data_IF_873024086013
#
_entry.id   IF_873024086013
#
_cell.length_a   1.000
_cell.length_b   1.000
_cell.length_c   1.000
_cell.angle_alpha   90.00
_cell.angle_beta   90.00
_cell.angle_gamma   90.00
#
_symmetry.space_group_name_H-M   'P 1'
#
loop_
_entity.id
_entity.type
_entity.pdbx_description
1 polymer ?
2 polymer ?
3 polymer ?
4 non-polymer ?
5 water ?
#
loop_
_entity_poly.entity_id
_entity_poly.type
_entity_poly.pdbx_seq_one_letter_code
_entity_poly.pdbx_strand_id
1 'polydeoxyribonucleotide' '(DA)(DA)(DT)(DC)(DT)(DT)(DT)(DC)(DC)(DC)(DA)(DC)(DA)(DG)(DT)' ?
2 'polydeoxyribonucleotide' '(DT)(DT)(DA)(DC)(DT)(DG)(DT)(DG)(DG)(DG)(DA)(DA)(DA)(DG)(DA)' ?
#
# COMPACT_ATOMS: atom_id res chain seq x y z
N UNK C 6 14.63 8.37 32.69
CA UNK C 6 15.05 7.36 31.69
C UNK C 6 13.84 6.66 31.02
N UNK C 7 14.07 5.99 29.86
CA UNK C 7 12.97 5.31 29.15
C UNK C 7 12.56 4.00 29.83
N UNK C 8 11.25 3.75 29.90
CA UNK C 8 10.70 2.62 30.63
C UNK C 8 10.28 1.49 29.71
N UNK C 9 10.53 0.27 30.19
CA UNK C 9 10.04 -0.94 29.55
C UNK C 9 8.51 -1.11 29.66
N UNK C 10 7.91 -1.73 28.65
CA UNK C 10 6.47 -2.03 28.69
C UNK C 10 6.08 -2.99 29.83
N UNK C 11 5.12 -2.57 30.63
CA UNK C 11 4.64 -3.38 31.74
C UNK C 11 3.48 -4.22 31.26
N UNK C 12 3.22 -5.32 31.95
CA UNK C 12 2.17 -6.23 31.52
C UNK C 12 0.82 -5.53 31.51
N UNK C 13 0.64 -4.59 32.44
CA UNK C 13 -0.60 -3.86 32.58
C UNK C 13 -0.83 -2.94 31.38
N UNK C 14 0.23 -2.25 30.95
CA UNK C 14 0.18 -1.35 29.82
C UNK C 14 -0.10 -2.11 28.50
N UNK C 15 0.44 -3.34 28.38
CA UNK C 15 0.14 -4.21 27.25
C UNK C 15 -1.33 -4.62 27.20
N UNK C 16 -1.84 -5.05 28.35
CA UNK C 16 -3.25 -5.31 28.54
C UNK C 16 -4.09 -4.10 28.11
N UNK C 17 -3.73 -2.90 28.58
CA UNK C 17 -4.51 -1.74 28.19
C UNK C 17 -4.50 -1.53 26.66
N UNK C 18 -3.32 -1.68 26.05
CA UNK C 18 -3.18 -1.53 24.60
C UNK C 18 -4.03 -2.55 23.85
N UNK C 19 -3.92 -3.82 24.23
CA UNK C 19 -4.65 -4.90 23.59
C UNK C 19 -6.16 -4.67 23.59
N UNK C 20 -6.66 -4.01 24.63
CA UNK C 20 -8.08 -3.68 24.83
C UNK C 20 -8.58 -2.60 23.85
N UNK C 21 -7.74 -1.60 23.58
CA UNK C 21 -8.08 -0.42 22.78
C UNK C 21 -7.47 -0.39 21.36
N UNK C 22 -6.17 -0.65 21.24
CA UNK C 22 -5.50 -0.63 19.93
C UNK C 22 -5.64 0.69 19.12
N UNK C 23 -5.38 1.80 19.79
CA UNK C 23 -5.30 3.09 19.11
C UNK C 23 -3.93 3.34 18.47
N UNK C 24 -3.54 2.48 17.54
CA UNK C 24 -2.26 2.62 16.82
C UNK C 24 -2.16 3.91 16.00
N UNK C 25 -0.94 4.35 15.71
CA UNK C 25 -0.71 5.33 14.62
C UNK C 25 -0.17 4.54 13.46
N UNK C 26 -0.75 4.72 12.27
CA UNK C 26 -0.33 4.02 11.06
C UNK C 26 0.08 5.06 10.01
N UNK C 27 1.16 4.77 9.30
CA UNK C 27 1.58 5.51 8.14
C UNK C 27 1.45 4.55 6.97
N UNK C 28 0.69 4.95 5.96
CA UNK C 28 0.64 4.21 4.69
C UNK C 28 1.33 5.03 3.63
N UNK C 29 2.16 4.38 2.79
CA UNK C 29 2.68 4.99 1.55
C UNK C 29 2.18 4.19 0.33
N UNK C 30 1.37 4.84 -0.51
CA UNK C 30 0.77 4.24 -1.69
C UNK C 30 1.49 4.83 -2.88
N UNK C 31 1.92 3.97 -3.81
CA UNK C 31 2.69 4.40 -4.97
C UNK C 31 2.62 3.35 -6.09
N UNK C 32 2.86 3.77 -7.31
CA UNK C 32 3.08 2.86 -8.44
C UNK C 32 4.39 2.05 -8.33
N UNK C 33 4.40 0.86 -8.93
CA UNK C 33 5.56 -0.06 -8.89
C UNK C 33 6.61 0.29 -9.93
N UNK C 34 6.30 1.24 -10.79
CA UNK C 34 7.15 1.58 -11.91
C UNK C 34 7.18 3.11 -12.01
N UNK C 35 8.30 3.67 -12.45
CA UNK C 35 8.37 5.10 -12.75
C UNK C 35 9.11 5.27 -14.07
N UNK C 36 8.58 6.12 -14.94
CA UNK C 36 9.20 6.46 -16.20
C UNK C 36 10.25 7.55 -15.98
N UNK C 37 11.47 7.27 -16.45
CA UNK C 37 12.59 8.25 -16.33
C UNK C 37 12.37 9.48 -17.20
N UNK C 38 12.94 10.60 -16.75
CA UNK C 38 13.01 11.86 -17.49
C UNK C 38 14.37 12.03 -18.19
N UNK C 39 14.35 12.43 -19.46
CA UNK C 39 15.59 12.68 -20.24
C UNK C 39 15.88 14.19 -20.33
N UNK C 40 17.17 14.55 -20.45
CA UNK C 40 17.56 15.95 -20.56
C UNK C 40 17.14 16.83 -19.39
N UNK C 41 16.54 17.98 -19.70
CA UNK C 41 15.91 18.87 -18.69
C UNK C 41 14.43 18.57 -18.41
N UNK C 42 13.91 17.47 -18.96
CA UNK C 42 12.53 17.03 -18.76
C UNK C 42 12.21 16.78 -17.31
N UNK C 43 10.94 17.02 -16.95
CA UNK C 43 10.37 16.50 -15.71
C UNK C 43 9.10 15.69 -16.06
N UNK C 44 9.20 14.37 -16.02
CA UNK C 44 8.03 13.53 -16.17
C UNK C 44 7.66 13.05 -14.76
N UNK C 45 6.68 13.72 -14.17
CA UNK C 45 6.27 13.43 -12.79
C UNK C 45 5.72 12.02 -12.62
N UNK C 46 6.07 11.37 -11.51
CA UNK C 46 5.43 10.09 -11.13
C UNK C 46 3.90 10.23 -11.12
N UNK C 47 3.22 9.28 -11.78
CA UNK C 47 1.75 9.27 -11.90
C UNK C 47 1.34 7.82 -11.80
N UNK C 48 0.38 7.51 -10.91
CA UNK C 48 -0.27 8.46 -10.01
C UNK C 48 0.72 8.97 -8.96
N UNK C 49 0.45 10.16 -8.38
CA UNK C 49 1.43 10.70 -7.45
C UNK C 49 1.46 9.89 -6.14
N UNK C 50 2.67 9.54 -5.67
CA UNK C 50 2.74 8.79 -4.43
C UNK C 50 1.96 9.48 -3.32
N UNK C 51 1.28 8.69 -2.48
CA UNK C 51 0.39 9.24 -1.47
C UNK C 51 0.76 8.75 -0.06
N UNK C 52 0.86 9.69 0.88
CA UNK C 52 1.05 9.36 2.28
C UNK C 52 -0.28 9.52 3.01
N UNK C 53 -0.72 8.45 3.68
CA UNK C 53 -1.96 8.48 4.51
C UNK C 53 -1.63 8.22 5.95
N UNK C 54 -2.18 9.05 6.83
CA UNK C 54 -2.09 8.80 8.29
C UNK C 54 -3.38 8.10 8.77
N UNK C 55 -3.27 6.85 9.19
CA UNK C 55 -4.46 6.05 9.52
C UNK C 55 -4.49 5.74 11.02
N UNK C 56 -5.66 5.44 11.55
CA UNK C 56 -5.77 4.96 12.93
C UNK C 56 -6.14 6.08 13.86
N UNK C 57 -6.66 5.71 15.04
CA UNK C 57 -7.18 6.67 16.01
C UNK C 57 -6.06 7.28 16.87
N UNK C 58 -4.83 6.75 16.79
CA UNK C 58 -3.70 7.26 17.58
C UNK C 58 -3.19 8.64 17.20
N UNK C 59 -3.43 9.06 15.96
CA UNK C 59 -3.09 10.42 15.55
C UNK C 59 -3.87 11.44 16.34
N UNK C 60 -5.18 11.24 16.47
CA UNK C 60 -5.97 12.14 17.30
C UNK C 60 -5.56 12.08 18.77
N UNK C 61 -5.38 10.89 19.34
CA UNK C 61 -4.93 10.77 20.73
C UNK C 61 -3.59 11.46 20.97
N UNK C 62 -2.62 11.22 20.09
CA UNK C 62 -1.30 11.85 20.19
C UNK C 62 -1.43 13.37 20.18
N UNK C 63 -2.27 13.87 19.27
CA UNK C 63 -2.49 15.29 19.12
C UNK C 63 -3.08 15.92 20.38
N UNK C 64 -4.08 15.26 20.95
CA UNK C 64 -4.65 15.71 22.23
C UNK C 64 -3.65 15.65 23.42
N UNK C 65 -2.81 14.62 23.46
CA UNK C 65 -1.80 14.50 24.51
C UNK C 65 -0.82 15.69 24.40
N UNK C 66 -0.32 15.96 23.19
CA UNK C 66 0.62 17.08 22.94
C UNK C 66 0.05 18.46 23.29
N UNK C 67 -1.21 18.70 22.96
CA UNK C 67 -1.84 19.96 23.27
C UNK C 67 -2.16 20.16 24.76
N UNK C 68 -2.54 19.09 25.45
CA UNK C 68 -2.71 19.11 26.89
C UNK C 68 -1.42 19.47 27.63
N UNK C 69 -0.31 18.94 27.13
CA UNK C 69 1.05 19.23 27.59
C UNK C 69 1.59 20.60 27.13
N UNK C 70 0.80 21.35 26.38
CA UNK C 70 1.12 22.75 26.10
C UNK C 70 1.43 23.11 24.65
N UNK C 71 1.39 22.14 23.74
CA UNK C 71 1.56 22.42 22.30
C UNK C 71 0.39 23.16 21.69
N UNK C 72 0.70 24.08 20.78
CA UNK C 72 -0.31 24.71 19.94
C UNK C 72 -0.75 23.72 18.88
N UNK C 73 -1.72 24.10 18.06
CA UNK C 73 -2.12 23.32 16.88
C UNK C 73 -1.02 23.12 15.83
N UNK C 74 -0.26 24.15 15.48
CA UNK C 74 0.85 23.90 14.55
C UNK C 74 1.94 22.99 15.12
N UNK C 75 2.18 23.08 16.43
CA UNK C 75 3.20 22.24 17.04
C UNK C 75 2.79 20.77 17.08
N UNK C 76 1.48 20.51 17.16
CA UNK C 76 0.99 19.14 17.25
C UNK C 76 0.74 18.55 15.85
N UNK C 77 0.79 19.39 14.83
CA UNK C 77 0.55 18.99 13.43
C UNK C 77 1.65 18.05 12.89
N UNK C 78 1.27 16.86 12.46
CA UNK C 78 2.26 15.99 11.83
C UNK C 78 2.72 16.58 10.47
N UNK C 79 4.02 16.57 10.22
CA UNK C 79 4.62 17.10 8.94
C UNK C 79 5.39 16.00 8.24
N UNK C 80 5.47 16.09 6.92
CA UNK C 80 6.11 15.06 6.11
C UNK C 80 6.88 15.70 4.95
N UNK C 81 8.07 15.19 4.66
CA UNK C 81 8.83 15.50 3.44
C UNK C 81 9.08 14.19 2.72
N UNK C 82 9.14 14.21 1.38
CA UNK C 82 9.36 12.99 0.59
C UNK C 82 10.46 13.20 -0.46
N UNK C 83 11.27 12.18 -0.70
CA UNK C 83 12.22 12.23 -1.81
C UNK C 83 12.51 10.83 -2.32
N UNK C 84 13.45 10.71 -3.25
CA UNK C 84 13.75 9.43 -3.89
C UNK C 84 15.06 8.73 -3.45
N UNK C 85 15.46 8.92 -2.20
CA UNK C 85 16.27 7.91 -1.50
C UNK C 85 17.77 8.08 -1.40
N UNK C 86 18.23 9.31 -1.64
CA UNK C 86 19.61 9.65 -1.33
C UNK C 86 19.68 10.93 -0.50
N UNK C 87 20.78 11.68 -0.67
CA UNK C 87 20.77 13.11 -0.37
C UNK C 87 19.65 13.72 -1.27
N UNK C 88 19.22 14.95 -1.02
CA UNK C 88 19.65 15.78 0.08
C UNK C 88 18.29 16.15 0.63
N UNK C 89 18.16 17.34 1.25
CA UNK C 89 16.85 17.99 1.32
C UNK C 89 16.52 18.57 -0.08
N UNK C 90 16.70 17.71 -1.09
CA UNK C 90 16.01 17.78 -2.38
C UNK C 90 14.65 17.09 -2.14
N UNK C 91 14.28 17.02 -0.87
CA UNK C 91 13.01 16.47 -0.42
C UNK C 91 11.93 17.53 -0.54
N UNK C 92 10.76 17.11 -0.95
CA UNK C 92 9.65 18.01 -1.18
C UNK C 92 8.67 17.92 0.00
N UNK C 93 8.17 19.07 0.44
CA UNK C 93 7.27 19.15 1.59
C UNK C 93 5.86 18.65 1.25
N UNK C 94 5.23 17.88 2.15
CA UNK C 94 3.83 17.52 1.90
C UNK C 94 2.94 18.33 2.87
N UNK C 95 1.76 18.73 2.47
CA UNK C 95 0.88 19.41 3.42
C UNK C 95 -0.16 18.42 3.95
N UNK C 96 -0.14 18.15 5.26
CA UNK C 96 -1.15 17.26 5.84
C UNK C 96 -2.21 18.00 6.65
N UNK C 97 -2.16 19.33 6.68
CA UNK C 97 -3.10 20.12 7.48
C UNK C 97 -4.56 19.97 7.04
N UNK C 98 -5.40 19.50 7.97
CA UNK C 98 -6.82 19.33 7.72
C UNK C 98 -7.14 18.02 7.03
N UNK C 99 -6.14 17.44 6.40
CA UNK C 99 -6.31 16.19 5.66
C UNK C 99 -5.65 15.01 6.40
N UNK C 100 -6.21 13.85 6.13
CA UNK C 100 -5.66 12.55 6.42
C UNK C 100 -4.37 12.25 5.64
N UNK C 101 -4.15 12.96 4.54
CA UNK C 101 -3.26 12.48 3.51
C UNK C 101 -2.69 13.63 2.65
N UNK C 102 -1.64 13.33 1.90
CA UNK C 102 -1.16 14.26 0.88
C UNK C 102 -0.53 13.47 -0.25
N UNK C 103 -0.75 13.89 -1.51
CA UNK C 103 -0.02 13.31 -2.67
C UNK C 103 1.24 14.13 -3.01
N UNK C 104 2.26 13.43 -3.52
CA UNK C 104 3.52 14.02 -3.95
C UNK C 104 3.46 14.17 -5.46
N UNK C 105 3.09 15.36 -5.90
CA UNK C 105 2.68 15.65 -7.26
C UNK C 105 3.81 16.00 -8.25
N UNK C 106 5.00 16.33 -7.73
CA UNK C 106 6.13 16.80 -8.55
C UNK C 106 7.45 16.01 -8.38
N UNK C 107 7.36 14.69 -8.20
CA UNK C 107 8.56 13.87 -8.12
C UNK C 107 8.89 13.32 -9.50
N UNK C 108 10.19 13.23 -9.82
CA UNK C 108 10.64 12.67 -11.08
C UNK C 108 12.01 12.04 -10.87
N UNK C 109 12.47 11.29 -11.85
CA UNK C 109 13.84 10.77 -11.76
C UNK C 109 14.56 10.97 -13.10
N UNK C 110 15.66 11.70 -13.05
CA UNK C 110 16.46 12.01 -14.25
C UNK C 110 17.24 10.78 -14.71
N UNK C 111 17.57 10.72 -16.00
CA UNK C 111 18.34 9.58 -16.53
C UNK C 111 19.79 9.53 -16.04
N UNK C 112 20.27 10.64 -15.45
CA UNK C 112 21.59 10.69 -14.82
C UNK C 112 21.66 9.86 -13.54
N UNK C 113 20.50 9.57 -12.95
CA UNK C 113 20.42 8.63 -11.85
C UNK C 113 20.59 7.25 -12.47
N UNK C 114 21.51 6.44 -11.96
CA UNK C 114 21.80 5.18 -12.66
C UNK C 114 21.12 3.99 -12.02
N UNK C 115 20.42 4.23 -10.92
CA UNK C 115 19.71 3.17 -10.21
C UNK C 115 18.64 2.55 -11.09
N UNK C 116 18.54 1.22 -11.01
CA UNK C 116 17.55 0.50 -11.79
C UNK C 116 16.23 0.37 -11.00
N UNK C 117 16.33 0.64 -9.71
CA UNK C 117 15.23 0.58 -8.76
C UNK C 117 15.55 1.52 -7.58
N UNK C 118 14.51 1.97 -6.87
CA UNK C 118 14.70 2.87 -5.72
C UNK C 118 13.47 2.76 -4.81
N UNK C 119 13.58 3.35 -3.63
CA UNK C 119 12.48 3.52 -2.68
C UNK C 119 12.24 5.00 -2.41
N UNK C 120 10.99 5.36 -2.22
CA UNK C 120 10.65 6.68 -1.72
C UNK C 120 11.00 6.71 -0.23
N UNK C 121 11.53 7.84 0.22
CA UNK C 121 11.83 8.03 1.60
C UNK C 121 10.92 9.13 2.12
N UNK C 122 10.12 8.82 3.16
CA UNK C 122 9.23 9.81 3.76
C UNK C 122 9.72 10.19 5.17
N UNK C 123 10.06 11.46 5.38
CA UNK C 123 10.56 11.92 6.64
C UNK C 123 9.46 12.66 7.41
N UNK C 124 9.15 12.23 8.63
CA UNK C 124 8.05 12.80 9.40
C UNK C 124 8.50 13.35 10.76
N UNK C 125 7.84 14.43 11.17
CA UNK C 125 8.07 15.07 12.46
C UNK C 125 6.81 15.86 12.81
N UNK C 126 6.64 16.25 14.06
CA UNK C 126 5.56 17.12 14.44
C UNK C 126 6.01 18.54 14.20
N UNK C 127 5.06 19.46 14.07
CA UNK C 127 5.41 20.85 13.87
C UNK C 127 6.33 21.48 14.90
N UNK C 128 6.43 20.89 16.09
CA UNK C 128 7.34 21.39 17.14
C UNK C 128 8.77 20.87 16.92
N UNK C 129 8.91 20.04 15.89
CA UNK C 129 10.15 19.42 15.44
C UNK C 129 10.49 18.11 16.12
N UNK C 130 9.55 17.54 16.89
CA UNK C 130 9.75 16.21 17.52
C UNK C 130 9.78 15.17 16.42
N UNK C 131 10.86 14.40 16.34
CA UNK C 131 11.04 13.40 15.29
C UNK C 131 10.02 12.26 15.43
N UNK C 132 9.37 11.89 14.33
CA UNK C 132 8.57 10.69 14.24
C UNK C 132 9.49 9.62 13.64
N UNK C 133 9.96 9.86 12.41
CA UNK C 133 10.99 9.02 11.79
C UNK C 133 10.97 8.95 10.28
N UNK C 134 11.64 7.95 9.73
CA UNK C 134 11.83 7.83 8.28
C UNK C 134 11.15 6.53 7.87
N UNK C 135 10.24 6.63 6.89
CA UNK C 135 9.41 5.50 6.45
C UNK C 135 9.73 5.26 4.99
N UNK C 136 10.05 4.02 4.61
CA UNK C 136 10.37 3.69 3.22
C UNK C 136 9.19 3.12 2.41
N UNK C 137 9.04 3.54 1.15
CA UNK C 137 8.09 2.89 0.25
C UNK C 137 8.59 1.46 -0.09
N UNK C 138 7.77 0.68 -0.80
CA UNK C 138 8.23 -0.52 -1.48
C UNK C 138 9.10 -0.10 -2.68
N UNK C 139 9.74 -1.09 -3.28
CA UNK C 139 10.57 -0.91 -4.45
C UNK C 139 9.81 -0.44 -5.70
N UNK C 140 10.43 0.51 -6.42
CA UNK C 140 9.92 1.05 -7.66
C UNK C 140 11.00 0.83 -8.74
N UNK C 141 10.59 0.20 -9.83
CA UNK C 141 11.45 -0.07 -10.98
C UNK C 141 11.46 1.14 -11.91
N UNK C 142 12.65 1.57 -12.32
CA UNK C 142 12.75 2.68 -13.27
C UNK C 142 12.57 2.11 -14.69
N UNK C 143 11.63 2.64 -15.46
CA UNK C 143 11.50 2.23 -16.86
C UNK C 143 11.82 3.40 -17.82
N UNK C 144 12.12 3.10 -19.09
CA UNK C 144 12.49 4.13 -20.07
C UNK C 144 11.28 4.76 -20.76
N UNK C 145 10.35 3.90 -21.19
CA UNK C 145 9.00 4.30 -21.62
C UNK C 145 8.12 3.06 -21.82
N UNK C 146 6.78 3.23 -21.90
CA UNK C 146 5.92 2.10 -22.25
C UNK C 146 6.25 1.50 -23.63
N UNK C 147 6.11 0.17 -23.79
CA UNK C 147 6.26 -0.54 -25.09
C UNK C 147 5.40 0.04 -26.26
N UNK C 148 4.86 -0.72 -27.23
CA UNK C 148 4.44 -2.13 -27.21
C UNK C 148 4.94 -2.81 -28.49
N UNK C 149 4.70 -4.11 -28.73
CA UNK C 149 3.81 -5.00 -27.93
C UNK C 149 4.56 -6.13 -27.21
N UNK C 150 3.91 -6.71 -26.19
CA UNK C 150 4.37 -7.90 -25.45
C UNK C 150 5.35 -7.58 -24.32
N UNK C 153 6.09 -11.12 -22.31
CA UNK C 153 5.71 -11.81 -21.08
C UNK C 153 6.92 -12.18 -20.21
N UNK C 154 8.05 -12.47 -20.84
CA UNK C 154 9.30 -12.81 -20.12
C UNK C 154 9.71 -11.73 -19.11
N UNK C 155 9.34 -10.48 -19.40
CA UNK C 155 9.49 -9.37 -18.49
C UNK C 155 8.32 -9.27 -17.51
N UNK C 156 8.26 -10.21 -16.57
CA UNK C 156 7.18 -10.25 -15.58
C UNK C 156 6.89 -8.88 -14.96
N UNK C 157 7.95 -8.07 -14.85
CA UNK C 157 7.87 -6.76 -14.23
C UNK C 157 7.02 -5.78 -15.02
N UNK C 158 6.96 -5.95 -16.33
CA UNK C 158 6.20 -5.03 -17.16
C UNK C 158 4.76 -5.50 -17.43
N UNK C 159 4.43 -6.72 -16.98
CA UNK C 159 3.09 -7.28 -17.13
C UNK C 159 2.23 -7.12 -15.86
N UNK C 160 0.96 -7.48 -15.97
CA UNK C 160 -0.01 -7.31 -14.89
C UNK C 160 -0.64 -8.66 -14.56
N UNK C 161 -0.39 -9.15 -13.35
CA UNK C 161 -0.86 -10.48 -12.95
C UNK C 161 -2.25 -10.37 -12.36
N UNK C 162 -3.05 -11.42 -12.56
CA UNK C 162 -4.43 -11.43 -12.07
C UNK C 162 -4.40 -11.38 -10.55
N UNK C 163 -5.26 -10.57 -9.97
CA UNK C 163 -5.33 -10.50 -8.51
C UNK C 163 -4.48 -9.40 -7.91
N UNK C 164 -3.61 -8.78 -8.73
CA UNK C 164 -2.78 -7.66 -8.27
C UNK C 164 -3.50 -6.33 -8.46
N UNK C 165 -2.92 -5.27 -7.93
CA UNK C 165 -3.54 -3.96 -7.89
C UNK C 165 -3.03 -3.01 -8.96
N UNK C 166 -3.92 -2.18 -9.47
CA UNK C 166 -3.64 -1.25 -10.55
C UNK C 166 -4.26 0.07 -10.23
N UNK C 167 -3.67 1.15 -10.72
CA UNK C 167 -4.37 2.44 -10.72
C UNK C 167 -4.75 2.70 -12.14
N UNK C 168 -5.79 3.52 -12.31
CA UNK C 168 -6.25 3.88 -13.64
C UNK C 168 -6.40 5.39 -13.72
N UNK C 169 -5.68 6.01 -14.64
CA UNK C 169 -5.76 7.43 -14.77
C UNK C 169 -6.05 7.89 -16.20
N UNK C 170 -6.56 9.11 -16.30
CA UNK C 170 -7.03 9.69 -17.55
C UNK C 170 -6.39 11.05 -17.77
N UNK C 171 -5.71 11.15 -18.90
CA UNK C 171 -4.90 12.28 -19.23
C UNK C 171 -5.35 12.85 -20.56
N UNK C 172 -4.98 14.08 -20.82
CA UNK C 172 -4.59 14.47 -22.21
C UNK C 172 -3.14 15.00 -22.13
N UNK C 173 -2.52 15.18 -23.30
CA UNK C 173 -1.18 15.76 -23.38
C UNK C 173 -1.13 17.14 -22.69
N UNK C 174 -2.21 17.92 -22.86
CA UNK C 174 -2.37 19.23 -22.25
C UNK C 174 -3.86 19.53 -22.04
N UNK C 175 -4.22 19.84 -20.80
CA UNK C 175 -5.61 20.19 -20.42
C UNK C 175 -5.62 21.10 -19.18
N UNK C 176 -6.63 21.96 -19.10
CA UNK C 176 -6.80 22.87 -17.97
C UNK C 176 -7.17 22.04 -16.72
N UNK C 177 -8.20 21.23 -16.92
CA UNK C 177 -8.67 20.23 -15.98
C UNK C 177 -7.57 19.29 -15.44
N UNK C 178 -7.70 18.99 -14.14
CA UNK C 178 -6.79 18.09 -13.44
C UNK C 178 -6.79 16.66 -14.02
N UNK C 179 -5.61 15.98 -14.07
CA UNK C 179 -5.54 14.52 -14.36
C UNK C 179 -6.52 13.91 -13.41
N UNK C 180 -7.22 12.87 -13.87
CA UNK C 180 -8.27 12.27 -13.06
C UNK C 180 -7.93 10.80 -12.87
N UNK C 181 -8.35 10.25 -11.73
CA UNK C 181 -7.97 8.90 -11.31
C UNK C 181 -9.25 8.22 -10.90
N UNK C 182 -9.41 6.96 -11.29
CA UNK C 182 -10.51 6.17 -10.76
C UNK C 182 -10.33 6.10 -9.22
N UNK C 183 -11.37 6.46 -8.47
CA UNK C 183 -11.29 6.51 -7.01
C UNK C 183 -12.72 6.38 -6.50
N UNK C 184 -12.94 5.47 -5.55
CA UNK C 184 -14.23 5.32 -4.91
C UNK C 184 -14.31 6.33 -3.76
N UNK C 185 -15.36 7.15 -3.77
CA UNK C 185 -15.63 8.17 -2.76
C UNK C 185 -17.11 8.54 -2.83
N UNK C 186 -17.66 8.99 -1.71
CA UNK C 186 -19.07 9.33 -1.63
C UNK C 186 -20.04 8.21 -2.01
N UNK C 187 -19.59 6.96 -1.94
CA UNK C 187 -20.45 5.80 -2.24
C UNK C 187 -20.55 5.40 -3.69
N UNK C 188 -19.68 5.98 -4.53
CA UNK C 188 -19.69 5.80 -5.99
C UNK C 188 -18.25 5.81 -6.51
N UNK C 189 -18.04 5.17 -7.67
CA UNK C 189 -16.86 5.39 -8.47
C UNK C 189 -16.90 6.79 -9.04
N UNK C 190 -15.75 7.44 -9.02
CA UNK C 190 -15.58 8.80 -9.51
C UNK C 190 -14.26 8.89 -10.25
N UNK C 191 -14.12 9.95 -11.04
CA UNK C 191 -12.85 10.29 -11.65
C UNK C 191 -12.30 11.48 -10.88
N UNK C 192 -11.54 11.19 -9.82
CA UNK C 192 -11.02 12.22 -8.90
C UNK C 192 -9.78 12.95 -9.41
N UNK C 193 -9.72 14.26 -9.16
CA UNK C 193 -8.51 15.04 -9.37
C UNK C 193 -7.53 14.97 -8.19
N UNK C 194 -8.01 14.58 -7.01
CA UNK C 194 -7.18 14.63 -5.79
C UNK C 194 -6.64 13.28 -5.28
N UNK C 195 -7.43 12.20 -5.42
CA UNK C 195 -7.00 10.90 -4.92
C UNK C 195 -7.14 9.83 -5.97
N UNK C 196 -6.38 8.77 -5.80
CA UNK C 196 -6.47 7.67 -6.71
C UNK C 196 -6.66 6.37 -5.94
N UNK C 197 -7.48 5.46 -6.48
CA UNK C 197 -7.64 4.16 -5.85
C UNK C 197 -6.74 3.10 -6.47
N UNK C 198 -6.51 2.04 -5.71
CA UNK C 198 -5.80 0.86 -6.17
C UNK C 198 -6.84 -0.25 -6.28
N UNK C 199 -6.99 -0.84 -7.46
CA UNK C 199 -8.04 -1.82 -7.71
C UNK C 199 -7.41 -3.16 -8.00
N UNK C 200 -7.89 -4.19 -7.31
CA UNK C 200 -7.60 -5.55 -7.74
C UNK C 200 -8.18 -5.77 -9.14
N UNK C 201 -7.38 -6.35 -10.01
CA UNK C 201 -7.84 -6.68 -11.34
C UNK C 201 -7.91 -8.23 -11.46
N UNK C 202 -9.13 -8.75 -11.43
CA UNK C 202 -9.39 -10.19 -11.45
C UNK C 202 -9.75 -10.63 -12.86
N UNK C 203 -8.99 -11.59 -13.36
CA UNK C 203 -9.30 -12.27 -14.61
C UNK C 203 -10.39 -13.28 -14.32
N UNK C 204 -11.48 -13.21 -15.09
CA UNK C 204 -12.62 -14.11 -14.92
C UNK C 204 -12.62 -15.24 -15.97
N UNK C 205 -13.29 -16.35 -15.63
CA UNK C 205 -13.36 -17.56 -16.49
C UNK C 205 -14.14 -17.37 -17.80
N UNK C 206 -14.32 -16.11 -18.19
CA UNK C 206 -15.11 -15.66 -19.36
C UNK C 206 -16.32 -16.51 -19.87
N UNK C 207 -16.83 -17.37 -18.98
CA UNK C 207 -18.08 -18.09 -19.20
C UNK C 207 -19.16 -17.52 -18.27
N UNK C 208 -18.78 -17.33 -17.00
CA UNK C 208 -19.68 -16.85 -15.92
C UNK C 208 -20.97 -17.66 -15.72
N UNK C 215 -15.45 -16.19 -10.20
CA UNK C 215 -14.45 -17.14 -9.68
C UNK C 215 -13.04 -16.82 -10.18
N UNK C 216 -12.06 -17.16 -9.34
CA UNK C 216 -10.65 -16.83 -9.54
C UNK C 216 -10.01 -17.60 -10.70
N UNK C 217 -9.35 -16.84 -11.59
CA UNK C 217 -8.50 -17.40 -12.63
C UNK C 217 -7.13 -16.70 -12.55
N UNK C 218 -6.04 -17.43 -12.74
CA UNK C 218 -4.69 -16.89 -12.55
C UNK C 218 -3.97 -16.44 -13.82
N UNK C 219 -2.71 -16.06 -13.67
CA UNK C 219 -1.86 -15.67 -14.79
C UNK C 219 -1.95 -14.20 -15.10
N UNK C 220 -1.30 -13.80 -16.19
CA UNK C 220 -1.24 -12.40 -16.60
C UNK C 220 -2.45 -11.99 -17.44
N UNK C 221 -2.82 -10.72 -17.32
CA UNK C 221 -3.95 -10.16 -18.05
C UNK C 221 -3.55 -9.75 -19.47
N UNK C 222 -4.34 -10.20 -20.44
CA UNK C 222 -4.17 -9.93 -21.87
C UNK C 222 -5.35 -9.10 -22.37
N UNK C 223 -5.11 -8.27 -23.39
CA UNK C 223 -6.21 -7.55 -24.01
C UNK C 223 -7.23 -8.54 -24.54
N UNK C 224 -8.50 -8.17 -24.45
CA UNK C 224 -9.59 -9.01 -24.93
C UNK C 224 -10.16 -9.94 -23.87
N UNK C 225 -9.58 -9.92 -22.68
CA UNK C 225 -10.06 -10.73 -21.56
C UNK C 225 -11.03 -9.95 -20.69
N UNK C 226 -11.92 -10.70 -20.03
CA UNK C 226 -12.91 -10.15 -19.10
C UNK C 226 -12.31 -10.09 -17.71
N UNK C 227 -12.37 -8.90 -17.11
CA UNK C 227 -11.78 -8.65 -15.81
C UNK C 227 -12.82 -8.02 -14.91
N UNK C 228 -12.62 -8.16 -13.60
CA UNK C 228 -13.39 -7.43 -12.59
C UNK C 228 -12.43 -6.52 -11.79
N UNK C 229 -12.81 -5.25 -11.65
CA UNK C 229 -12.07 -4.26 -10.88
C UNK C 229 -12.73 -4.06 -9.51
N UNK C 230 -11.97 -4.31 -8.45
CA UNK C 230 -12.46 -4.22 -7.08
C UNK C 230 -11.60 -3.26 -6.29
N UNK C 231 -12.20 -2.20 -5.74
CA UNK C 231 -11.50 -1.26 -4.87
C UNK C 231 -10.85 -1.98 -3.71
N UNK C 232 -9.54 -1.76 -3.51
CA UNK C 232 -8.81 -2.44 -2.44
C UNK C 232 -9.14 -1.88 -1.05
N UNK C 233 -9.79 -0.73 -1.01
CA UNK C 233 -10.13 -0.01 0.23
C UNK C 233 -11.61 -0.22 0.60
N UNK C 234 -12.55 -0.03 -0.34
CA UNK C 234 -13.98 -0.08 0.01
C UNK C 234 -14.61 -1.43 -0.34
N UNK C 235 -13.94 -2.19 -1.19
CA UNK C 235 -14.47 -3.42 -1.77
C UNK C 235 -15.51 -3.24 -2.87
N UNK C 236 -15.82 -2.00 -3.26
CA UNK C 236 -16.74 -1.77 -4.38
C UNK C 236 -16.17 -2.30 -5.70
N UNK C 237 -17.08 -2.85 -6.51
CA UNK C 237 -16.74 -3.54 -7.73
C UNK C 237 -17.49 -2.98 -8.93
N UNK C 238 -16.80 -2.89 -10.07
CA UNK C 238 -17.46 -2.50 -11.32
C UNK C 238 -18.04 -3.73 -12.02
N UNK C 239 -18.96 -3.51 -13.01
CA UNK C 239 -19.44 -4.67 -13.79
C UNK C 239 -18.30 -5.26 -14.63
N UNK C 240 -18.54 -6.45 -15.18
CA UNK C 240 -17.57 -7.16 -15.99
C UNK C 240 -17.16 -6.29 -17.17
N UNK C 241 -15.86 -6.25 -17.39
CA UNK C 241 -15.28 -5.34 -18.35
C UNK C 241 -14.41 -6.17 -19.25
N UNK C 242 -14.37 -5.81 -20.52
CA UNK C 242 -13.35 -6.35 -21.38
C UNK C 242 -12.32 -5.25 -21.59
N UNK C 243 -11.09 -5.54 -21.17
CA UNK C 243 -9.99 -4.60 -21.32
C UNK C 243 -9.47 -4.65 -22.75
N UNK C 244 -9.46 -3.50 -23.41
CA UNK C 244 -9.03 -3.45 -24.80
C UNK C 244 -7.90 -2.42 -24.95
N UNK C 245 -7.09 -2.61 -25.99
CA UNK C 245 -5.91 -1.78 -26.24
C UNK C 245 -6.33 -0.54 -27.02
N UNK C 246 -5.80 0.62 -26.66
CA UNK C 246 -6.05 1.79 -27.48
C UNK C 246 -4.78 2.28 -28.14
N UNK C 247 -4.92 2.83 -29.35
CA UNK C 247 -3.92 3.77 -29.86
C UNK C 247 -4.56 5.01 -30.44
N UNK C 248 -4.02 6.16 -30.01
CA UNK C 248 -4.68 7.46 -30.13
C UNK C 248 -6.14 7.34 -29.63
N UNK C 249 -7.13 7.33 -30.54
CA UNK C 249 -8.51 7.35 -30.06
C UNK C 249 -9.36 6.19 -30.49
N UNK C 250 -8.73 5.07 -30.82
CA UNK C 250 -9.46 3.87 -31.17
C UNK C 250 -9.14 2.75 -30.21
N UNK C 251 -10.17 1.97 -29.88
CA UNK C 251 -10.01 0.74 -29.15
C UNK C 251 -9.86 -0.35 -30.20
N UNK C 252 -8.76 -1.11 -30.10
CA UNK C 252 -8.48 -2.22 -31.00
C UNK C 252 -9.20 -3.48 -30.52
N UNK C 253 -10.18 -3.95 -31.29
CA UNK C 253 -11.01 -5.10 -30.92
C UNK C 253 -10.32 -6.46 -31.05
N UNK C 254 -9.27 -6.52 -31.90
CA UNK C 254 -8.57 -7.76 -32.19
C UNK C 254 -7.24 -8.02 -31.42
N UNK C 255 -6.78 -7.04 -30.64
CA UNK C 255 -5.55 -7.20 -29.84
C UNK C 255 -5.74 -8.20 -28.70
N UNK C 256 -4.72 -9.03 -28.45
CA UNK C 256 -4.79 -10.07 -27.42
C UNK C 256 -3.46 -10.32 -26.70
N UNK C 257 -2.52 -9.40 -26.89
CA UNK C 257 -1.21 -9.42 -26.21
C UNK C 257 -1.28 -8.99 -24.73
N UNK C 258 -0.21 -9.27 -23.96
CA UNK C 258 -0.20 -8.89 -22.55
C UNK C 258 -0.39 -7.39 -22.32
N UNK C 259 -1.23 -7.05 -21.35
CA UNK C 259 -1.37 -5.68 -20.89
C UNK C 259 -0.06 -5.34 -20.17
N UNK C 260 0.49 -4.18 -20.48
CA UNK C 260 1.76 -3.78 -19.90
C UNK C 260 1.68 -2.46 -19.14
N UNK C 261 2.68 -2.20 -18.31
CA UNK C 261 2.77 -0.96 -17.52
C UNK C 261 2.63 0.30 -18.38
N UNK C 262 1.77 1.22 -17.93
CA UNK C 262 1.61 2.56 -18.52
C UNK C 262 1.03 2.55 -19.94
N UNK C 263 0.41 1.43 -20.32
CA UNK C 263 -0.27 1.38 -21.60
C UNK C 263 -1.65 1.99 -21.48
N UNK C 264 -2.09 2.58 -22.59
CA UNK C 264 -3.44 3.06 -22.72
C UNK C 264 -4.41 1.93 -23.07
N UNK C 265 -5.55 1.91 -22.38
CA UNK C 265 -6.51 0.83 -22.53
C UNK C 265 -7.93 1.34 -22.32
N UNK C 266 -8.91 0.53 -22.70
CA UNK C 266 -10.31 0.90 -22.54
C UNK C 266 -11.07 -0.26 -21.94
N UNK C 267 -12.19 0.05 -21.32
CA UNK C 267 -12.97 -0.95 -20.62
C UNK C 267 -14.38 -1.00 -21.21
N UNK C 268 -14.56 -1.95 -22.12
CA UNK C 268 -15.86 -2.20 -22.73
C UNK C 268 -16.72 -2.95 -21.73
N UNK C 269 -17.92 -2.44 -21.48
CA UNK C 269 -18.86 -3.08 -20.58
C UNK C 269 -19.46 -4.30 -21.29
N UNK C 270 -19.10 -5.51 -20.83
CA UNK C 270 -19.50 -6.76 -21.49
C UNK C 270 -21.00 -6.88 -21.76
N UNK C 271 -21.35 -7.40 -22.95
CA UNK C 271 -22.74 -7.68 -23.36
C UNK C 271 -23.59 -6.43 -23.66
N UNK C 272 -22.90 -5.33 -23.93
CA UNK C 272 -23.51 -4.03 -24.07
C UNK C 272 -23.36 -3.65 -25.56
N UNK C 273 -24.12 -2.67 -26.03
CA UNK C 273 -23.95 -2.16 -27.39
C UNK C 273 -22.83 -1.10 -27.47
N UNK C 274 -21.58 -1.59 -27.55
CA UNK C 274 -20.30 -0.81 -27.49
C UNK C 274 -20.20 0.33 -26.47
N UNK C 275 -20.67 0.08 -25.27
CA UNK C 275 -20.53 1.03 -24.16
C UNK C 275 -19.20 0.82 -23.44
N UNK C 276 -18.49 1.93 -23.19
CA UNK C 276 -17.20 1.89 -22.50
C UNK C 276 -17.25 2.68 -21.19
N UNK C 277 -16.46 2.27 -20.20
CA UNK C 277 -16.31 3.01 -18.97
C UNK C 277 -15.67 4.33 -19.31
N UNK C 278 -16.32 5.41 -18.89
CA UNK C 278 -15.97 6.72 -19.35
C UNK C 278 -16.12 7.74 -18.24
N UNK C 279 -15.23 8.73 -18.21
CA UNK C 279 -15.39 9.82 -17.25
C UNK C 279 -16.15 11.00 -17.85
N UNK C 280 -16.90 11.71 -17.01
CA UNK C 280 -17.52 12.97 -17.38
C UNK C 280 -17.35 13.97 -16.22
N UNK C 281 -16.39 14.88 -16.37
CA UNK C 281 -15.96 15.70 -15.26
C UNK C 281 -15.47 14.76 -14.16
N UNK C 282 -16.18 14.78 -13.04
CA UNK C 282 -15.79 13.96 -11.94
C UNK C 282 -16.62 12.68 -11.84
N UNK C 283 -17.52 12.49 -12.79
CA UNK C 283 -18.42 11.33 -12.81
C UNK C 283 -17.89 10.18 -13.66
N UNK C 284 -18.27 8.97 -13.29
CA UNK C 284 -17.97 7.81 -14.11
C UNK C 284 -19.27 7.37 -14.76
N UNK C 285 -19.29 7.40 -16.09
CA UNK C 285 -20.43 7.01 -16.89
C UNK C 285 -20.07 5.89 -17.88
N UNK C 286 -20.99 5.59 -18.78
CA UNK C 286 -20.70 4.74 -19.94
C UNK C 286 -20.88 5.61 -21.15
N UNK C 287 -20.02 5.39 -22.15
CA UNK C 287 -20.16 6.12 -23.40
C UNK C 287 -20.03 5.19 -24.58
N UNK C 288 -20.92 5.38 -25.55
CA UNK C 288 -20.95 4.52 -26.72
C UNK C 288 -19.86 4.87 -27.73
N UNK C 289 -19.07 3.88 -28.12
CA UNK C 289 -18.12 4.04 -29.20
C UNK C 289 -18.84 4.10 -30.56
N UNK C 290 -18.19 4.74 -31.54
CA UNK C 290 -18.72 4.77 -32.91
C UNK C 290 -17.96 3.79 -33.80
N UNK C 291 -18.67 3.07 -34.69
CA UNK C 291 -18.21 1.83 -35.31
C UNK C 291 -16.96 1.87 -36.23
N UNK C 292 -16.60 3.05 -36.75
CA UNK C 292 -15.34 3.23 -37.54
C UNK C 292 -15.39 2.62 -38.97
N UNK C 293 -15.68 3.47 -39.98
CA UNK C 293 -15.99 3.02 -41.36
C UNK C 293 -14.80 2.33 -42.05
N UNK C 294 -13.62 2.88 -41.84
CA UNK C 294 -12.34 2.36 -42.33
C UNK C 294 -12.21 0.84 -42.15
N UNK C 295 -12.04 0.41 -40.89
CA UNK C 295 -11.80 -0.98 -40.52
C UNK C 295 -12.69 -1.40 -39.36
N UNK C 296 -13.32 -2.56 -39.49
CA UNK C 296 -14.31 -3.05 -38.53
C UNK C 296 -13.77 -3.59 -37.21
N UNK C 297 -12.47 -3.91 -37.19
CA UNK C 297 -11.78 -4.37 -35.97
C UNK C 297 -11.27 -3.22 -35.09
N UNK C 298 -11.91 -2.05 -35.22
CA UNK C 298 -11.56 -0.84 -34.50
C UNK C 298 -12.85 -0.09 -34.16
N UNK C 299 -12.85 0.58 -33.02
CA UNK C 299 -13.95 1.44 -32.60
C UNK C 299 -13.35 2.74 -32.10
N UNK C 300 -13.93 3.86 -32.54
CA UNK C 300 -13.52 5.17 -32.07
C UNK C 300 -14.13 5.44 -30.68
N UNK C 301 -13.30 5.82 -29.71
CA UNK C 301 -13.78 6.07 -28.34
C UNK C 301 -13.63 7.53 -27.88
N UNK C 302 -14.44 7.92 -26.89
CA UNK C 302 -14.37 9.24 -26.23
C UNK C 302 -13.01 9.37 -25.51
N UNK C 303 -12.46 10.59 -25.42
CA UNK C 303 -11.17 10.82 -24.71
C UNK C 303 -11.27 10.42 -23.22
N UNK C 304 -12.47 10.58 -22.66
CA UNK C 304 -12.77 10.14 -21.31
C UNK C 304 -12.82 8.62 -21.15
N UNK C 305 -12.76 7.90 -22.28
CA UNK C 305 -12.77 6.44 -22.24
C UNK C 305 -11.39 5.79 -22.41
N UNK C 306 -10.35 6.60 -22.48
CA UNK C 306 -8.97 6.11 -22.58
C UNK C 306 -8.28 6.19 -21.20
N UNK C 307 -7.82 5.07 -20.68
CA UNK C 307 -7.24 5.01 -19.33
C UNK C 307 -5.84 4.47 -19.40
N UNK C 308 -4.94 5.03 -18.60
CA UNK C 308 -3.60 4.45 -18.46
C UNK C 308 -3.58 3.58 -17.21
N UNK C 309 -3.02 2.39 -17.34
CA UNK C 309 -3.01 1.40 -16.31
C UNK C 309 -1.58 1.24 -15.81
N UNK C 310 -1.43 1.06 -14.50
CA UNK C 310 -0.11 0.90 -13.87
C UNK C 310 -0.25 0.09 -12.56
N UNK C 311 0.65 -0.87 -12.34
CA UNK C 311 0.63 -1.64 -11.10
C UNK C 311 1.01 -0.75 -9.94
N UNK C 312 0.45 -1.08 -8.78
CA UNK C 312 0.46 -0.23 -7.62
C UNK C 312 0.90 -1.07 -6.41
N UNK C 313 1.45 -0.43 -5.37
CA UNK C 313 1.95 -1.15 -4.19
C UNK C 313 1.69 -0.28 -2.96
N UNK C 314 2.06 -0.80 -1.80
CA UNK C 314 1.69 -0.14 -0.56
C UNK C 314 2.65 -0.55 0.55
N UNK C 315 3.19 0.42 1.30
CA UNK C 315 4.01 0.14 2.48
C UNK C 315 3.18 0.64 3.66
N UNK C 316 3.12 -0.11 4.74
CA UNK C 316 2.26 0.23 5.84
C UNK C 316 3.08 0.03 7.12
N UNK C 317 3.05 1.00 8.03
CA UNK C 317 3.83 0.93 9.29
C UNK C 317 2.94 1.34 10.46
N UNK C 318 2.88 0.52 11.49
CA UNK C 318 2.03 0.85 12.60
C UNK C 318 2.76 0.77 13.95
N UNK C 319 2.52 1.77 14.78
CA UNK C 319 3.28 1.94 16.00
C UNK C 319 2.40 2.53 17.06
N UNK C 320 2.78 2.34 18.30
CA UNK C 320 1.99 2.82 19.44
C UNK C 320 2.90 3.03 20.65
N UNK C 321 2.75 4.17 21.31
CA UNK C 321 3.61 4.49 22.47
C UNK C 321 3.03 3.81 23.71
N UNK C 322 3.48 2.58 23.96
CA UNK C 322 2.92 1.76 25.03
C UNK C 322 3.13 2.37 26.39
N UNK C 323 4.24 3.07 26.57
CA UNK C 323 4.58 3.67 27.86
C UNK C 323 4.61 5.20 27.81
N UNK C 324 3.90 5.79 26.85
CA UNK C 324 3.85 7.24 26.73
C UNK C 324 4.92 7.76 25.80
N UNK C 325 5.06 9.09 25.69
CA UNK C 325 6.00 9.70 24.75
C UNK C 325 7.46 9.24 24.97
N UNK C 326 8.17 9.11 23.86
CA UNK C 326 9.54 8.59 23.80
C UNK C 326 10.40 9.61 23.10
N UNK C 327 11.70 9.53 23.30
CA UNK C 327 12.60 10.51 22.71
C UNK C 327 13.21 9.98 21.40
N UNK C 328 13.28 8.67 21.26
CA UNK C 328 13.75 8.08 20.01
C UNK C 328 12.65 8.07 18.94
N UNK C 329 13.05 8.25 17.66
CA UNK C 329 12.04 8.07 16.61
C UNK C 329 11.46 6.65 16.66
N UNK C 330 10.21 6.48 16.26
CA UNK C 330 9.57 5.13 16.30
C UNK C 330 10.14 4.20 15.23
N UNK C 331 10.80 4.77 14.24
CA UNK C 331 11.30 4.01 13.10
C UNK C 331 12.74 3.55 13.37
N UNK C 332 13.28 2.61 12.55
CA UNK C 332 12.63 1.67 11.61
C UNK C 332 11.52 0.82 12.23
N UNK C 333 10.32 0.86 11.62
CA UNK C 333 9.17 0.09 12.11
C UNK C 333 9.23 -1.35 11.56
N UNK C 334 9.34 -2.35 12.47
CA UNK C 334 9.38 -3.70 11.96
C UNK C 334 8.04 -4.15 11.37
N UNK C 335 8.13 -5.06 10.41
CA UNK C 335 6.98 -5.61 9.75
C UNK C 335 7.24 -7.11 9.77
N UNK C 336 6.25 -7.86 10.23
CA UNK C 336 6.34 -9.30 10.25
C UNK C 336 5.54 -9.81 9.06
N UNK C 337 6.23 -10.52 8.17
CA UNK C 337 5.61 -11.14 7.01
C UNK C 337 4.85 -12.40 7.45
N UNK C 338 5.54 -13.29 8.17
CA UNK C 338 5.03 -14.61 8.48
C UNK C 338 5.57 -15.19 9.80
N UNK C 339 4.88 -16.24 10.25
CA UNK C 339 5.21 -16.98 11.48
C UNK C 339 5.44 -18.45 11.16
N UNK C 340 6.52 -19.02 11.70
CA UNK C 340 6.88 -20.41 11.47
C UNK C 340 7.18 -21.08 12.81
N UNK C 341 6.45 -22.15 13.13
CA UNK C 341 6.67 -22.88 14.36
C UNK C 341 7.80 -23.90 14.15
N UNK C 342 8.69 -24.01 15.14
CA UNK C 342 9.77 -25.02 15.10
C UNK C 342 9.58 -26.12 16.16
N UNK C 343 10.40 -27.16 16.08
CA UNK C 343 10.41 -28.22 17.09
C UNK C 343 10.85 -29.58 16.56
N UNK C 344 12.15 -29.76 16.30
CA UNK C 344 13.20 -28.74 16.51
C UNK C 344 14.16 -29.13 17.62
N UNK C 345 14.55 -28.13 18.43
CA UNK C 345 15.24 -28.39 19.69
C UNK C 345 14.27 -28.87 20.76
N UNK C 346 14.74 -28.93 22.01
CA UNK C 346 13.89 -29.35 23.14
C UNK C 346 12.83 -28.30 23.50
N UNK C 347 13.08 -27.05 23.09
CA UNK C 347 12.18 -25.93 23.33
C UNK C 347 11.29 -25.67 22.11
N UNK C 348 10.01 -25.37 22.35
CA UNK C 348 9.13 -24.88 21.29
C UNK C 348 9.56 -23.46 20.87
N UNK C 349 9.94 -23.30 19.61
CA UNK C 349 10.46 -22.03 19.07
C UNK C 349 9.56 -21.45 18.00
N UNK C 350 9.43 -20.13 17.96
CA UNK C 350 8.71 -19.51 16.86
C UNK C 350 9.66 -18.63 16.03
N UNK C 351 9.70 -18.86 14.72
CA UNK C 351 10.48 -18.03 13.82
C UNK C 351 9.65 -16.91 13.18
N UNK C 352 10.13 -15.68 13.28
CA UNK C 352 9.48 -14.55 12.63
C UNK C 352 10.32 -14.11 11.46
N UNK C 353 9.71 -14.02 10.28
CA UNK C 353 10.40 -13.43 9.13
C UNK C 353 9.72 -12.11 8.72
N UNK C 354 10.53 -11.08 8.46
CA UNK C 354 10.01 -9.77 8.10
C UNK C 354 11.12 -8.78 7.83
N UNK C 355 10.90 -7.52 8.21
CA UNK C 355 11.91 -6.46 7.99
C UNK C 355 12.08 -5.53 9.19
N UNK C 356 13.22 -4.85 9.26
CA UNK C 356 13.49 -3.82 10.27
C UNK C 356 13.58 -4.29 11.72
N UNK C 357 14.00 -5.54 11.91
CA UNK C 357 14.16 -6.10 13.25
C UNK C 357 15.45 -5.57 13.85
N UNK C 358 15.52 -5.55 15.19
CA UNK C 358 16.60 -4.95 15.95
C UNK C 358 16.78 -5.79 17.22
N UNK C 359 18.00 -5.72 17.86
CA UNK C 359 18.17 -6.41 19.14
C UNK C 359 17.40 -5.75 20.29
N UNK C 360 16.87 -4.56 20.08
CA UNK C 360 16.01 -3.90 21.09
C UNK C 360 14.52 -4.30 21.06
N UNK C 361 14.21 -5.41 20.37
CA UNK C 361 12.84 -5.93 20.25
C UNK C 361 12.63 -7.22 21.04
N UNK C 362 11.44 -7.35 21.63
CA UNK C 362 10.99 -8.59 22.24
C UNK C 362 9.63 -8.91 21.65
N UNK C 363 9.41 -10.18 21.34
CA UNK C 363 8.11 -10.71 20.96
C UNK C 363 7.28 -10.93 22.22
N UNK C 364 6.05 -10.40 22.20
CA UNK C 364 5.06 -10.62 23.24
C UNK C 364 3.93 -11.52 22.69
N UNK C 365 3.56 -12.53 23.48
CA UNK C 365 2.41 -13.38 23.19
C UNK C 365 1.31 -12.89 24.15
N UNK C 366 0.25 -12.28 23.62
CA UNK C 366 -0.68 -11.57 24.49
C UNK C 366 0.06 -10.64 25.42
N UNK C 367 -0.21 -10.72 26.72
CA UNK C 367 0.51 -9.93 27.75
C UNK C 367 1.73 -10.63 28.35
N UNK C 368 2.30 -11.60 27.64
CA UNK C 368 3.48 -12.33 28.09
C UNK C 368 4.65 -12.07 27.18
N UNK C 369 5.66 -11.39 27.72
CA UNK C 369 6.95 -11.17 27.08
C UNK C 369 7.72 -12.48 26.94
N UNK C 370 8.23 -12.75 25.73
CA UNK C 370 9.00 -13.96 25.49
C UNK C 370 10.49 -13.64 25.29
N UNK C 371 11.34 -14.55 25.75
CA UNK C 371 12.75 -14.55 25.41
C UNK C 371 12.86 -14.59 23.89
N UNK C 372 13.50 -13.55 23.34
CA UNK C 372 13.61 -13.34 21.92
C UNK C 372 15.09 -13.26 21.52
N UNK C 373 15.42 -13.95 20.44
CA UNK C 373 16.77 -13.93 19.88
C UNK C 373 16.82 -13.25 18.51
N UNK C 374 17.55 -12.13 18.46
CA UNK C 374 17.79 -11.40 17.21
C UNK C 374 18.81 -12.14 16.35
N UNK C 375 18.51 -12.31 15.06
CA UNK C 375 19.47 -12.94 14.13
C UNK C 375 19.97 -11.91 13.12
N UNK C 376 19.01 -11.27 12.45
CA UNK C 376 19.27 -10.19 11.50
C UNK C 376 18.01 -9.37 11.30
N UNK C 377 18.11 -8.32 10.47
CA UNK C 377 16.98 -7.43 10.21
C UNK C 377 15.74 -8.13 9.65
N UNK C 378 15.88 -9.37 9.23
CA UNK C 378 14.82 -10.08 8.55
C UNK C 378 14.32 -11.31 9.32
N UNK C 379 14.99 -11.63 10.42
CA UNK C 379 14.76 -12.88 11.15
C UNK C 379 14.96 -12.74 12.66
N UNK C 380 13.99 -13.26 13.42
CA UNK C 380 14.08 -13.35 14.88
C UNK C 380 13.49 -14.67 15.34
N UNK C 381 14.04 -15.22 16.41
CA UNK C 381 13.46 -16.40 17.06
C UNK C 381 12.99 -16.01 18.45
N UNK C 382 11.95 -16.68 18.94
CA UNK C 382 11.53 -16.54 20.34
C UNK C 382 11.04 -17.86 20.92
N UNK C 383 11.10 -17.93 22.25
CA UNK C 383 10.63 -19.08 23.04
C UNK C 383 9.12 -18.97 23.29
N UNK C 384 8.38 -19.93 22.74
CA UNK C 384 6.93 -20.00 22.93
C UNK C 384 6.64 -20.16 24.42
N UNK C 385 5.89 -19.21 25.04
CA UNK C 385 5.61 -19.39 26.48
C UNK C 385 4.85 -20.70 26.74
N UNK C 386 4.97 -21.22 27.95
CA UNK C 386 4.21 -22.37 28.37
C UNK C 386 2.71 -21.98 28.43
N UNK C 387 1.82 -22.91 28.09
CA UNK C 387 0.37 -22.65 28.09
C UNK C 387 -0.18 -22.07 29.40
N UNK C 388 0.53 -22.30 30.50
CA UNK C 388 0.04 -21.83 31.77
C UNK C 388 0.37 -20.43 32.33
N UNK C 389 1.34 -19.64 31.86
CA UNK C 389 1.20 -18.48 30.96
C UNK C 389 -0.18 -17.87 30.72
N UNK C 390 -1.08 -18.61 30.08
CA UNK C 390 -2.41 -18.07 29.74
C UNK C 390 -3.55 -18.76 30.46
N UNK C 391 -3.33 -20.03 30.81
CA UNK C 391 -4.38 -20.80 31.41
C UNK C 391 -3.82 -21.37 32.71
N UNK C 392 -4.03 -20.63 33.79
CA UNK C 392 -3.42 -20.98 35.06
C UNK C 392 -3.76 -22.44 35.47
N UNK C 393 -2.74 -23.21 35.85
CA UNK C 393 -2.96 -24.59 36.28
C UNK C 393 -2.97 -25.61 35.15
N UNK C 394 -2.99 -25.17 33.89
CA UNK C 394 -2.96 -26.13 32.80
C UNK C 394 -1.57 -26.70 32.71
N UNK C 395 -1.50 -28.02 32.65
CA UNK C 395 -0.23 -28.72 32.57
C UNK C 395 0.01 -29.26 31.15
N UNK C 396 -0.95 -28.98 30.27
CA UNK C 396 -0.89 -29.30 28.83
C UNK C 396 -1.99 -28.50 28.15
N UNK C 397 -2.04 -28.50 26.82
CA UNK C 397 -3.08 -27.73 26.09
C UNK C 397 -4.41 -28.51 26.12
N UNK C 398 -5.35 -28.04 26.93
CA UNK C 398 -6.63 -28.75 27.12
C UNK C 398 -7.67 -28.42 26.04
N UNK C 399 -7.75 -27.16 25.65
CA UNK C 399 -8.49 -26.75 24.45
C UNK C 399 -7.70 -25.66 23.70
N UNK C 400 -8.06 -25.35 22.42
CA UNK C 400 -7.31 -24.32 21.70
C UNK C 400 -7.31 -22.95 22.38
N UNK C 401 -6.14 -22.32 22.36
CA UNK C 401 -6.00 -20.98 22.91
C UNK C 401 -5.24 -20.14 21.89
N UNK C 402 -5.86 -19.08 21.40
CA UNK C 402 -5.23 -18.18 20.45
C UNK C 402 -4.76 -16.91 21.12
N UNK C 403 -3.55 -16.46 20.79
CA UNK C 403 -3.03 -15.22 21.39
C UNK C 403 -2.43 -14.29 20.31
N UNK C 404 -2.55 -12.97 20.48
CA UNK C 404 -1.95 -12.05 19.52
C UNK C 404 -0.41 -12.01 19.66
N UNK C 405 0.31 -11.91 18.55
CA UNK C 405 1.76 -11.73 18.54
C UNK C 405 2.01 -10.23 18.25
N UNK C 406 2.85 -9.59 19.07
CA UNK C 406 3.11 -8.16 19.00
C UNK C 406 4.61 -8.01 19.17
N UNK C 407 5.23 -7.04 18.48
CA UNK C 407 6.63 -6.71 18.77
C UNK C 407 6.72 -5.47 19.64
N UNK C 408 7.66 -5.44 20.57
CA UNK C 408 7.75 -4.33 21.51
C UNK C 408 9.19 -3.94 21.65
N UNK C 409 9.43 -2.64 21.64
CA UNK C 409 10.77 -2.08 21.80
C UNK C 409 11.05 -1.77 23.28
N UNK C 410 12.34 -1.68 23.64
CA UNK C 410 12.75 -1.49 25.04
C UNK C 410 12.23 -0.21 25.71
N UNK C 411 11.89 0.79 24.91
CA UNK C 411 11.28 2.02 25.41
C UNK C 411 9.75 2.00 25.38
N UNK C 412 9.20 0.82 25.14
CA UNK C 412 7.78 0.62 25.34
C UNK C 412 6.92 0.90 24.12
N UNK C 413 7.54 1.23 22.97
CA UNK C 413 6.76 1.32 21.73
C UNK C 413 6.38 -0.05 21.17
N UNK C 414 5.10 -0.12 20.85
CA UNK C 414 4.44 -1.34 20.47
C UNK C 414 4.20 -1.32 18.97
N UNK C 415 4.61 -2.39 18.31
CA UNK C 415 4.46 -2.53 16.89
C UNK C 415 3.53 -3.70 16.66
N UNK C 416 2.27 -3.38 16.40
CA UNK C 416 1.29 -4.45 16.24
C UNK C 416 1.47 -5.22 14.94
N UNK C 417 1.07 -6.47 15.01
CA UNK C 417 1.19 -7.47 13.96
C UNK C 417 -0.27 -7.89 13.66
N UNK C 418 -0.54 -8.39 12.46
CA UNK C 418 -1.89 -8.94 12.22
C UNK C 418 -1.98 -10.45 12.56
N UNK C 419 -0.92 -10.98 13.16
CA UNK C 419 -0.78 -12.40 13.31
C UNK C 419 -1.05 -12.86 14.74
N UNK C 420 -1.51 -14.10 14.87
CA UNK C 420 -1.82 -14.70 16.16
C UNK C 420 -1.07 -16.01 16.23
N UNK C 421 -1.04 -16.59 17.42
CA UNK C 421 -0.46 -17.89 17.64
C UNK C 421 -1.49 -18.76 18.37
N UNK C 422 -1.69 -19.98 17.91
CA UNK C 422 -2.66 -20.88 18.51
C UNK C 422 -2.00 -22.09 19.15
N UNK C 423 -2.31 -22.28 20.43
CA UNK C 423 -1.97 -23.52 21.14
C UNK C 423 -3.08 -24.55 20.84
N UNK C 424 -2.69 -25.71 20.30
CA UNK C 424 -3.66 -26.74 19.89
C UNK C 424 -3.48 -28.03 20.72
N UNK C 425 -4.59 -28.60 21.22
CA UNK C 425 -4.47 -29.86 21.97
C UNK C 425 -3.78 -30.93 21.13
N UNK C 426 -2.99 -31.78 21.79
CA UNK C 426 -2.27 -32.83 21.10
C UNK C 426 -3.21 -34.01 20.84
N UNK C 427 -3.24 -34.52 19.59
CA UNK C 427 -4.10 -35.65 19.20
C UNK C 427 -3.68 -36.96 19.86
#
# INVERSE_FOLDING_TARGET
GPLGSPPKRLTREAMRNYLKERGDQTVLILHAKVAQKSYGNEKRFFCPPPCVYLMGSGWKKKKEQMERDGCSEQESQPCAFIGIGNSDQEMQQLNLEGKNYCTAKTLYISDSDKRKHFMLSVKMFYGNSDDIGVFLSKRIKVISKPSKKKQSLKNADLCIASGTKVALFNRLRSQTVSTRYLHVEGGNFHASSQQWGAFYIHLLDDDESEGEEFTVRDGYIHYGQTVKLVCSVTGMALPRLIIRKVDKQTALLDADDPVSQLHKCAFYLKDTERMYLCLSQERIIQFQATPCPKEQNKEMINDGASWTIISTDKAEYTFYEGMGPVLAPVTPVPVVESLQLNGGGDVAMLELTGQNFTPNLRVWFGDVEAETMYRCGESMLCVVPDISAFREGWRWVRQPVQVPVTLVRNDGVIYSTSLTFTYTPEP
#
